data_IF_312456507570
#
_entry.id   IF_312456507570
#
_cell.length_a   1.000
_cell.length_b   1.000
_cell.length_c   1.000
_cell.angle_alpha   90.00
_cell.angle_beta   90.00
_cell.angle_gamma   90.00
#
_symmetry.space_group_name_H-M   'P 1'
#
loop_
_entity.id
_entity.type
_entity.pdbx_description
1 polymer ?
#
# COMPACT_ATOMS: atom_id res chain seq x y z
N UNK A 1 12.88 15.84 1.06
CA UNK A 1 11.31 15.24 1.18
C UNK A 1 10.64 14.31 2.02
N UNK A 2 11.84 13.68 2.46
CA UNK A 2 11.33 12.82 3.60
C UNK A 2 11.42 12.67 5.28
N UNK A 3 11.69 13.92 5.80
CA UNK A 3 11.78 14.64 6.64
C UNK A 3 10.54 13.92 7.92
N UNK A 4 10.12 13.86 8.95
CA UNK A 4 9.84 13.37 9.97
C UNK A 4 8.93 12.27 9.51
N UNK A 5 9.55 10.86 8.55
CA UNK A 5 9.19 10.10 7.71
C UNK A 5 9.68 8.67 8.59
N UNK A 6 8.92 7.70 8.40
CA UNK A 6 9.75 6.58 9.58
C UNK A 6 9.51 5.87 8.03
N UNK A 7 11.01 4.69 7.92
CA UNK A 7 10.96 3.94 6.93
C UNK A 7 11.43 2.96 6.90
N UNK A 8 10.86 1.66 6.49
CA UNK A 8 10.79 0.14 6.29
C UNK A 8 10.78 -0.48 5.00
N UNK A 9 11.93 -1.29 4.69
CA UNK A 9 12.31 -1.97 3.72
C UNK A 9 11.36 -3.28 3.36
N UNK A 10 10.34 -2.97 2.55
CA UNK A 10 9.19 -4.50 2.20
C UNK A 10 9.43 -4.81 0.58
N UNK A 11 9.62 -6.13 0.56
CA UNK A 11 9.56 -6.89 -0.79
C UNK A 11 8.53 -7.70 -1.23
N UNK A 12 7.71 -6.66 -2.21
CA UNK A 12 6.63 -6.54 -2.31
C UNK A 12 6.00 -8.13 -3.67
N UNK A 13 7.17 -8.74 -3.74
CA UNK A 13 7.30 -9.38 -4.62
C UNK A 13 6.82 -11.07 -3.91
N UNK A 14 7.13 -10.86 -2.57
CA UNK A 14 7.38 -12.25 -1.62
C UNK A 14 5.69 -11.82 -0.54
N UNK A 15 5.31 -13.40 -0.79
CA UNK A 15 4.09 -12.64 0.13
C UNK A 15 4.03 -12.66 1.77
N UNK A 16 5.36 -12.53 2.46
CA UNK A 16 5.31 -12.33 3.97
C UNK A 16 5.42 -10.30 3.33
N UNK A 17 6.50 -10.21 2.56
CA UNK A 17 6.61 -8.70 2.43
C UNK A 17 4.85 -7.77 2.07
N UNK A 18 4.20 -8.48 1.49
CA UNK A 18 2.64 -7.97 0.57
C UNK A 18 1.94 -8.00 2.43
N UNK A 19 1.93 -9.10 3.16
CA UNK A 19 1.63 -9.38 4.24
C UNK A 19 1.90 -8.44 5.23
N UNK A 20 2.72 -8.27 5.21
CA UNK A 20 3.40 -6.62 6.84
C UNK A 20 2.66 -5.57 5.84
N UNK A 21 2.48 -5.21 4.38
CA UNK A 21 1.75 -4.20 4.07
C UNK A 21 0.56 -3.73 4.46
N UNK A 22 -0.35 -5.12 3.83
CA UNK A 22 -1.68 -5.56 4.45
C UNK A 22 -2.15 -5.29 6.32
N UNK A 23 -1.26 -5.51 6.37
CA UNK A 23 -1.03 -5.50 8.16
C UNK A 23 -1.01 -3.79 8.73
N UNK A 24 0.06 -2.94 8.01
CA UNK A 24 0.06 -1.57 8.25
C UNK A 24 -1.26 -1.32 7.38
N UNK A 25 -2.06 -1.39 6.77
CA UNK A 25 -3.01 -0.94 5.85
C UNK A 25 -4.63 -0.80 6.39
N UNK A 26 -3.93 -2.15 7.47
CA UNK A 26 -5.63 -2.19 8.40
C UNK A 26 -5.82 -1.32 9.09
N UNK A 27 -5.03 -0.11 9.57
CA UNK A 27 -4.69 0.86 10.49
C UNK A 27 -4.61 2.37 9.62
N UNK A 28 -4.30 2.09 8.83
CA UNK A 28 -3.93 3.02 7.84
C UNK A 28 -5.21 3.84 7.42
N UNK A 29 -5.23 5.32 7.52
CA UNK A 29 -6.14 6.30 7.39
C UNK A 29 -5.60 6.85 5.40
N UNK A 30 -4.58 6.45 5.41
CA UNK A 30 -4.28 7.08 3.89
C UNK A 30 -3.09 6.26 3.55
N UNK A 31 -3.05 5.76 1.86
CA UNK A 31 -2.30 5.10 1.62
C UNK A 31 -1.87 6.34 0.21
N UNK A 32 -0.84 6.11 -0.39
CA UNK A 32 -0.29 7.20 -1.33
C UNK A 32 0.55 6.28 -2.09
N UNK A 33 0.22 6.32 -3.59
CA UNK A 33 1.47 5.58 -4.24
C UNK A 33 1.84 6.34 -5.40
N UNK A 34 3.04 5.99 -6.45
CA UNK A 34 3.40 6.73 -7.18
C UNK A 34 4.03 5.84 -8.50
N UNK A 35 3.39 4.36 -8.38
CA UNK A 35 3.78 3.37 -9.37
C UNK A 35 3.15 3.62 -10.57
N UNK A 36 3.89 2.45 -11.79
CA UNK A 36 2.78 3.04 -13.29
C UNK A 36 1.69 2.25 -12.39
N UNK A 37 0.56 2.45 -13.79
CA UNK A 37 -0.57 1.51 -13.77
C UNK A 37 -0.73 0.33 -13.74
N UNK A 38 -1.31 -0.25 -12.86
CA UNK A 38 -1.71 -1.79 -13.18
C UNK A 38 -0.32 -2.50 -11.94
N UNK A 39 0.71 -1.52 -11.87
CA UNK A 39 1.84 -2.57 -10.95
C UNK A 39 1.14 -2.65 -9.65
N UNK A 40 0.31 -2.00 -8.58
CA UNK A 40 0.15 -2.44 -7.67
C UNK A 40 -1.07 -3.60 -7.49
N UNK A 41 -2.17 -3.31 -8.33
CA UNK A 41 -2.77 -4.29 -8.78
C UNK A 41 -2.12 -5.70 -8.72
N UNK A 42 -0.93 -5.73 -9.24
CA UNK A 42 -0.12 -7.15 -9.84
C UNK A 42 0.39 -7.64 -8.56
N UNK A 43 0.98 -6.61 -8.06
CA UNK A 43 1.31 -6.74 -6.19
C UNK A 43 0.14 -7.20 -5.25
N UNK A 44 -0.92 -7.30 -5.66
CA UNK A 44 -1.97 -7.51 -4.87
C UNK A 44 -2.35 -6.52 -3.61
N UNK A 45 -1.99 -5.43 -3.81
CA UNK A 45 -2.11 -4.24 -2.66
C UNK A 45 -2.67 -2.95 -3.81
N UNK A 46 -3.45 -3.07 -4.37
CA UNK A 46 -4.41 -2.06 -5.34
C UNK A 46 -5.71 -2.03 -4.76
N UNK A 47 -6.14 -1.19 -4.75
CA UNK A 47 -7.52 -0.68 -4.15
C UNK A 47 -8.68 -1.40 -3.68
N UNK A 48 -8.51 -2.11 -4.69
CA UNK A 48 -10.01 -3.28 -4.32
C UNK A 48 -9.73 -4.24 -3.74
N UNK A 49 -8.06 -4.82 -2.63
CA UNK A 49 -7.59 -5.13 -1.72
C UNK A 49 -7.48 -4.82 -0.79
N UNK A 50 -7.51 -2.97 -0.63
CA UNK A 50 -6.83 -2.63 0.18
C UNK A 50 -8.40 -1.92 1.06
N UNK A 51 -9.08 -1.60 -0.25
CA UNK A 51 -10.80 -1.14 0.49
C UNK A 51 -11.65 -2.11 1.42
N UNK A 52 -11.55 -3.81 0.75
CA UNK A 52 -11.87 -4.69 1.42
C UNK A 52 -11.72 -4.89 2.88
N UNK A 53 -9.63 -4.80 2.71
CA UNK A 53 -9.69 -4.94 4.39
C UNK A 53 -9.43 -3.56 5.14
N UNK A 54 -9.67 -2.55 4.31
CA UNK A 54 -10.34 -1.48 5.53
C UNK A 54 -10.95 -0.63 4.76
N UNK A 55 -12.19 -0.52 4.74
CA UNK A 55 -13.37 0.35 4.05
C UNK A 55 -13.10 1.64 4.46
N UNK A 56 -12.47 2.20 5.02
CA UNK A 56 -12.14 3.78 5.79
C UNK A 56 -10.99 3.95 4.53
N UNK A 57 -10.10 3.21 4.23
CA UNK A 57 -8.92 3.49 3.58
C UNK A 57 -8.98 5.12 2.42
N UNK A 58 -8.60 6.18 2.39
CA UNK A 58 -8.15 6.79 1.29
C UNK A 58 -7.04 6.38 0.57
N UNK A 59 -7.27 5.97 -0.33
CA UNK A 59 -5.68 5.50 -2.19
C UNK A 59 -6.19 6.49 -2.48
N UNK A 60 -4.63 7.13 -3.08
CA UNK A 60 -4.28 8.21 -3.82
C UNK A 60 -2.96 7.51 -4.62
N UNK A 61 -3.53 7.50 -5.96
CA UNK A 61 -2.47 6.87 -6.86
C UNK A 61 -1.91 8.23 -7.96
N UNK A 62 -0.52 8.58 -7.64
CA UNK A 62 -0.25 9.74 -8.57
C UNK A 62 0.54 9.52 -9.58
N UNK A 63 -0.25 9.25 -11.06
CA UNK A 63 -0.06 9.32 -12.23
C UNK A 63 0.86 9.86 -12.98
#
# INVERSE_FOLDING_TARGET
>A
VNRNKRGLRLDLKRSQGREVLLRLARTADILVESFRPGVSDRLGIGYHVLRALNPRIVYCAIT
#
